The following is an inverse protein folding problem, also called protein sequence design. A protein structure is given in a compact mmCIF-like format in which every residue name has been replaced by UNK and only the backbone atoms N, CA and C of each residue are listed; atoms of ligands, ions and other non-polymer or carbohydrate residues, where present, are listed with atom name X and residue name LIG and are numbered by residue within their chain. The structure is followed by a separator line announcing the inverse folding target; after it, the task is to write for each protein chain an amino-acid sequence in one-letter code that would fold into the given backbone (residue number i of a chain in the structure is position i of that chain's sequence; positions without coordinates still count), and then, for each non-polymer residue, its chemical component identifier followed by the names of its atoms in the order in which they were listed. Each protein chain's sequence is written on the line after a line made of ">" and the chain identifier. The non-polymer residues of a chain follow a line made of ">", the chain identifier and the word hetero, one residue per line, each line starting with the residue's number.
data_IF_791581802826
#
_entry.id   IF_791581802826
#
_cell.length_a   1.000
_cell.length_b   1.000
_cell.length_c   1.000
_cell.angle_alpha   90.00
_cell.angle_beta   90.00
_cell.angle_gamma   90.00
#
_symmetry.space_group_name_H-M   'P 1'
#
loop_
_entity.id
_entity.type
_entity.pdbx_description
1 polymer ?
#
# COMPACT_ATOMS: atom_id res chain seq x y z
N UNK A 1 -53.17 -0.26 -18.80
CA UNK A 1 -52.03 -0.97 -19.44
C UNK A 1 -51.43 -2.24 -18.81
N UNK A 2 -51.57 -3.25 -19.55
CA UNK A 2 -51.32 -4.71 -18.69
C UNK A 2 -50.01 -4.83 -18.72
N UNK A 3 -49.25 -5.05 -17.07
CA UNK A 3 -47.76 -5.61 -16.93
C UNK A 3 -47.39 -6.58 -17.61
N UNK A 4 -46.62 -6.54 -18.32
CA UNK A 4 -46.10 -8.29 -19.39
C UNK A 4 -45.04 -8.84 -18.07
N UNK A 5 -45.83 -9.82 -17.43
CA UNK A 5 -44.59 -10.38 -16.34
C UNK A 5 -43.61 -11.05 -17.29
N UNK A 6 -42.61 -11.05 -16.23
CA UNK A 6 -41.05 -11.19 -17.32
C UNK A 6 -41.46 -12.72 -17.26
N UNK A 7 -41.28 -13.55 -18.80
CA UNK A 7 -41.45 -14.52 -18.79
C UNK A 7 -40.47 -15.77 -18.06
N UNK A 8 -41.02 -16.60 -17.08
CA UNK A 8 -40.18 -17.26 -15.77
C UNK A 8 -39.96 -18.33 -16.73
N UNK A 9 -40.29 -19.06 -17.57
CA UNK A 9 -39.86 -19.86 -18.28
C UNK A 9 -38.91 -19.61 -19.49
N UNK A 10 -38.74 -18.31 -19.98
CA UNK A 10 -37.41 -17.97 -20.64
C UNK A 10 -36.20 -17.71 -19.77
N UNK A 11 -36.38 -17.06 -17.84
CA UNK A 11 -35.51 -17.14 -17.34
C UNK A 11 -35.03 -18.21 -16.90
N UNK A 12 -35.46 -19.37 -16.54
CA UNK A 12 -34.83 -20.90 -16.29
C UNK A 12 -33.94 -21.82 -17.63
N UNK A 13 -34.32 -21.21 -18.80
CA UNK A 13 -34.10 -21.96 -20.00
C UNK A 13 -32.71 -21.03 -20.11
N UNK A 14 -32.77 -19.59 -19.57
CA UNK A 14 -31.77 -18.56 -20.28
C UNK A 14 -30.57 -19.23 -18.91
N UNK A 15 -30.80 -19.42 -17.71
CA UNK A 15 -29.95 -19.76 -16.40
C UNK A 15 -29.72 -21.44 -16.89
N UNK A 16 -30.33 -22.29 -17.14
CA UNK A 16 -30.07 -23.50 -17.81
C UNK A 16 -28.84 -23.69 -18.82
N UNK A 17 -28.85 -22.49 -19.74
CA UNK A 17 -27.58 -22.71 -20.87
C UNK A 17 -26.86 -21.79 -20.58
N UNK A 18 -26.75 -21.03 -19.32
CA UNK A 18 -25.51 -20.21 -18.93
C UNK A 18 -24.70 -21.21 -17.80
N UNK A 19 -25.40 -22.11 -17.03
CA UNK A 19 -24.39 -23.24 -16.57
C UNK A 19 -23.63 -23.75 -17.40
N UNK A 20 -23.48 -24.30 -18.41
CA UNK A 20 -22.86 -25.13 -19.34
C UNK A 20 -21.81 -23.62 -20.14
N UNK A 21 -21.92 -22.84 -19.85
CA UNK A 21 -21.00 -21.58 -19.76
C UNK A 21 -19.42 -21.81 -18.69
N UNK A 22 -18.16 -22.24 -19.53
CA UNK A 22 -17.23 -22.95 -18.01
C UNK A 22 -16.72 -21.46 -17.72
N UNK A 23 -16.36 -21.63 -16.26
CA UNK A 23 -15.77 -20.37 -16.01
C UNK A 23 -14.66 -20.03 -16.74
N UNK A 24 -14.49 -18.87 -16.51
CA UNK A 24 -13.46 -17.96 -16.93
C UNK A 24 -12.18 -18.38 -16.18
N UNK A 25 -11.03 -19.24 -16.33
CA UNK A 25 -9.91 -19.34 -15.74
C UNK A 25 -8.57 -18.88 -16.08
N UNK A 26 -8.78 -17.93 -17.53
CA UNK A 26 -7.09 -17.19 -18.16
C UNK A 26 -7.88 -16.09 -17.33
N UNK A 27 -7.09 -15.39 -16.70
CA UNK A 27 -7.10 -13.95 -16.38
C UNK A 27 -6.63 -12.79 -17.76
N UNK A 28 -7.06 -11.29 -17.94
CA UNK A 28 -6.61 -10.42 -18.69
C UNK A 28 -5.19 -10.18 -18.24
N UNK A 29 -4.25 -10.17 -19.27
CA UNK A 29 -3.01 -9.15 -19.09
C UNK A 29 -3.54 -7.80 -18.92
N UNK A 30 -2.79 -7.41 -17.67
CA UNK A 30 -2.86 -6.12 -17.21
C UNK A 30 -1.83 -5.28 -17.66
N UNK A 31 -0.34 -5.86 -17.33
CA UNK A 31 0.50 -5.43 -17.24
C UNK A 31 1.84 -5.77 -16.92
N UNK A 32 2.97 -5.35 -16.68
CA UNK A 32 4.30 -5.83 -16.40
C UNK A 32 4.96 -4.67 -15.60
N UNK A 33 5.55 -5.58 -14.54
CA UNK A 33 6.72 -4.62 -13.57
C UNK A 33 8.37 -4.91 -14.17
N UNK A 34 9.19 -3.49 -13.54
CA UNK A 34 10.64 -3.34 -14.17
C UNK A 34 11.06 -4.72 -13.71
N UNK A 35 10.98 -5.53 -12.87
CA UNK A 35 11.13 -7.15 -12.57
C UNK A 35 10.55 -7.85 -13.18
N UNK A 36 9.84 -7.96 -14.73
CA UNK A 36 9.30 -8.92 -15.42
C UNK A 36 8.04 -9.67 -14.71
N UNK A 37 8.10 -9.07 -13.72
CA UNK A 37 6.55 -10.07 -12.84
C UNK A 37 5.47 -9.58 -14.22
N UNK A 38 4.46 -10.92 -14.14
CA UNK A 38 3.63 -9.95 -15.40
C UNK A 38 1.92 -10.60 -14.74
N UNK A 39 1.14 -9.54 -14.62
CA UNK A 39 -0.77 -9.06 -13.82
C UNK A 39 -1.03 -9.41 -14.50
N UNK A 40 -2.56 -10.01 -13.70
CA UNK A 40 -3.43 -10.47 -14.66
C UNK A 40 -4.92 -10.44 -13.52
N UNK A 41 -6.06 -10.22 -14.61
CA UNK A 41 -6.85 -9.57 -13.93
C UNK A 41 -8.45 -10.88 -14.02
N UNK A 42 -9.05 -11.29 -13.71
CA UNK A 42 -10.50 -12.01 -13.68
C UNK A 42 -11.53 -10.69 -13.39
N UNK A 43 -12.58 -9.98 -14.42
CA UNK A 43 -13.04 -9.09 -13.51
C UNK A 43 -14.30 -10.14 -13.04
N UNK A 44 -15.05 -8.83 -11.70
CA UNK A 44 -16.27 -9.10 -10.73
C UNK A 44 -16.85 -9.85 -11.79
N UNK A 45 -18.22 -10.95 -11.23
CA UNK A 45 -18.86 -11.02 -12.13
C UNK A 45 -20.02 -11.27 -10.78
N UNK A 46 -21.17 -10.58 -10.65
CA UNK A 46 -22.07 -10.36 -9.60
C UNK A 46 -22.86 -11.19 -9.87
N UNK A 47 -23.28 -11.76 -11.16
CA UNK A 47 -24.56 -12.94 -11.43
C UNK A 47 -23.90 -14.28 -11.24
N UNK A 48 -22.78 -14.39 -10.57
CA UNK A 48 -22.12 -15.91 -10.24
C UNK A 48 -21.73 -15.93 -8.98
N UNK A 49 -21.96 -14.61 -8.40
CA UNK A 49 -21.95 -14.11 -6.73
C UNK A 49 -20.39 -13.99 -6.59
N UNK A 50 -19.36 -13.64 -7.44
CA UNK A 50 -18.38 -12.79 -7.46
C UNK A 50 -18.42 -11.19 -7.41
N UNK A 51 -18.10 -11.09 -6.25
CA UNK A 51 -18.44 -8.96 -6.14
C UNK A 51 -16.79 -8.94 -5.95
N UNK A 52 -16.13 -9.47 -6.33
CA UNK A 52 -14.44 -8.72 -6.69
C UNK A 52 -13.82 -9.49 -7.48
N UNK A 53 -13.24 -8.21 -8.14
CA UNK A 53 -12.38 -9.00 -9.31
C UNK A 53 -11.34 -10.08 -8.65
N UNK A 54 -11.12 -10.83 -9.36
CA UNK A 54 -9.47 -11.94 -8.90
C UNK A 54 -8.15 -11.75 -9.55
N UNK A 55 -7.33 -11.27 -8.76
CA UNK A 55 -6.24 -10.67 -9.36
C UNK A 55 -4.82 -11.30 -9.07
N UNK A 56 -3.95 -11.74 -9.42
CA UNK A 56 -2.59 -12.83 -9.18
C UNK A 56 -1.71 -11.89 -10.15
N UNK A 57 -0.58 -12.56 -9.99
CA UNK A 57 0.51 -12.75 -10.96
C UNK A 57 1.42 -13.81 -11.22
N UNK A 58 2.27 -13.93 -12.19
CA UNK A 58 3.39 -15.03 -12.77
C UNK A 58 4.88 -14.02 -13.04
N UNK A 59 5.59 -15.13 -12.21
CA UNK A 59 6.99 -14.39 -11.66
C UNK A 59 7.70 -14.83 -13.11
N UNK A 60 8.49 -14.13 -13.52
CA UNK A 60 9.29 -14.60 -14.74
C UNK A 60 10.39 -15.90 -14.48
N UNK A 61 10.13 -17.01 -14.93
CA UNK A 61 11.17 -17.95 -15.21
C UNK A 61 11.08 -18.79 -13.53
N UNK A 62 10.29 -18.31 -12.68
CA UNK A 62 9.96 -18.97 -11.38
C UNK A 62 8.85 -19.97 -11.43
N UNK A 63 8.48 -21.25 -10.41
CA UNK A 63 7.59 -22.15 -9.81
C UNK A 63 6.40 -20.91 -9.25
N UNK A 64 5.31 -21.18 -9.13
CA UNK A 64 4.41 -20.61 -8.50
C UNK A 64 4.52 -20.34 -7.11
N UNK A 65 5.10 -21.13 -6.55
CA UNK A 65 5.03 -21.38 -5.09
C UNK A 65 6.16 -20.92 -4.15
N UNK A 66 6.83 -20.47 -5.05
CA UNK A 66 8.25 -19.40 -4.63
C UNK A 66 6.86 -18.02 -3.73
N UNK A 67 7.44 -17.76 -2.36
CA UNK A 67 7.21 -16.81 -1.92
C UNK A 67 8.12 -15.32 -1.84
N UNK A 68 9.45 -15.79 -2.52
CA UNK A 68 10.51 -14.47 -1.87
C UNK A 68 10.66 -13.53 -3.32
N UNK A 69 9.58 -13.65 -3.98
CA UNK A 69 9.52 -12.52 -4.94
C UNK A 69 8.95 -10.79 -4.61
N UNK A 70 10.16 -10.29 -5.02
CA UNK A 70 9.77 -9.05 -5.29
C UNK A 70 9.17 -8.51 -6.22
N UNK A 71 8.05 -7.82 -5.02
CA UNK A 71 7.37 -6.98 -5.78
C UNK A 71 7.14 -5.21 -5.91
N UNK A 72 6.79 -4.72 -6.77
CA UNK A 72 6.43 -3.20 -6.53
C UNK A 72 5.43 -2.94 -5.88
N UNK A 73 5.24 -1.61 -4.74
CA UNK A 73 4.76 -1.25 -3.89
C UNK A 73 3.42 -0.91 -4.71
N UNK A 74 3.17 -0.59 -5.89
CA UNK A 74 2.37 0.27 -6.73
C UNK A 74 1.30 -1.16 -7.19
N UNK A 75 2.31 -2.42 -7.26
CA UNK A 75 1.28 -3.58 -8.01
C UNK A 75 0.72 -4.38 -6.65
N UNK A 76 1.65 -4.55 -5.72
CA UNK A 76 1.12 -5.17 -4.65
C UNK A 76 -0.26 -4.32 -3.81
N UNK A 77 -0.26 -3.02 -4.34
CA UNK A 77 -1.71 -2.43 -3.60
C UNK A 77 -2.68 -2.42 -4.46
N UNK A 78 -2.43 -3.41 -5.70
CA UNK A 78 -3.13 -3.13 -6.99
C UNK A 78 -3.75 -4.64 -6.33
N UNK A 79 -2.73 -5.63 -6.25
CA UNK A 79 -3.87 -6.87 -6.13
C UNK A 79 -3.87 -7.04 -4.90
N UNK A 80 -3.79 -6.62 -3.90
CA UNK A 80 -4.30 -6.48 -2.62
C UNK A 80 -5.78 -5.49 -2.64
N UNK A 81 -6.24 -4.91 -4.49
CA UNK A 81 -7.70 -4.51 -4.15
C UNK A 81 -7.69 -2.59 -3.69
N UNK A 82 -6.61 -2.42 -2.88
CA UNK A 82 -6.29 -0.91 -2.15
C UNK A 82 -6.59 0.29 -3.76
N UNK A 83 -6.24 -0.39 -5.00
CA UNK A 83 -6.43 0.71 -5.71
C UNK A 83 -7.67 -0.12 -7.20
N UNK A 84 -8.31 0.09 -7.81
CA UNK A 84 -8.94 0.25 -8.88
C UNK A 84 -8.15 -0.17 -9.61
N UNK A 85 -7.22 0.59 -10.71
CA UNK A 85 -6.53 0.96 -11.79
C UNK A 85 -5.50 0.27 -11.58
N UNK A 86 -5.12 -0.56 -12.55
CA UNK A 86 -3.50 -0.74 -12.51
C UNK A 86 -2.66 0.13 -12.52
N UNK A 87 -1.27 0.29 -12.00
CA UNK A 87 -0.18 1.33 -12.07
C UNK A 87 0.59 1.94 -13.34
N UNK A 88 0.70 2.32 -13.55
CA UNK A 88 1.21 2.84 -15.24
C UNK A 88 2.30 3.18 -15.76
N UNK A 89 3.23 2.35 -16.46
CA UNK A 89 4.60 2.27 -16.74
C UNK A 89 5.34 3.68 -16.64
N UNK A 90 4.71 5.20 -17.02
CA UNK A 90 5.18 6.13 -16.52
C UNK A 90 5.18 6.42 -14.84
N UNK A 91 4.31 6.24 -14.29
CA UNK A 91 4.08 6.08 -12.95
C UNK A 91 5.17 5.53 -12.05
N UNK A 92 5.69 3.88 -13.12
CA UNK A 92 6.49 3.18 -11.65
C UNK A 92 7.84 3.72 -12.08
N UNK A 93 8.16 4.51 -13.45
CA UNK A 93 9.39 5.16 -13.69
C UNK A 93 9.59 6.66 -12.58
N UNK A 94 8.44 7.12 -12.71
CA UNK A 94 7.98 8.10 -11.72
C UNK A 94 8.63 7.74 -10.54
N UNK A 95 7.77 6.79 -9.62
CA UNK A 95 8.36 6.17 -8.29
C UNK A 95 9.95 5.66 -8.33
N UNK A 96 10.09 5.16 -9.17
CA UNK A 96 12.03 4.72 -8.98
C UNK A 96 12.72 5.90 -8.99
N UNK A 97 12.64 7.26 -9.81
CA UNK A 97 13.09 8.01 -9.81
C UNK A 97 13.37 8.96 -8.29
N UNK A 98 12.09 9.19 -7.95
CA UNK A 98 11.83 9.60 -6.28
C UNK A 98 12.54 8.57 -5.29
N UNK A 99 12.80 7.31 -5.27
CA UNK A 99 13.06 6.46 -4.77
C UNK A 99 14.36 6.00 -4.37
N UNK A 100 15.35 6.71 -5.83
CA UNK A 100 17.19 7.14 -5.95
C UNK A 100 17.34 8.21 -5.35
N UNK A 101 16.31 9.46 -5.56
CA UNK A 101 16.86 10.38 -4.91
C UNK A 101 16.40 10.75 -3.71
N UNK A 102 15.50 10.08 -2.82
CA UNK A 102 14.90 9.74 -1.42
C UNK A 102 16.58 9.04 -0.94
N UNK A 103 16.89 7.73 -1.63
CA UNK A 103 18.27 7.50 -1.16
C UNK A 103 19.54 8.06 -0.72
N UNK A 104 19.77 9.09 -2.68
CA UNK A 104 21.01 9.68 -2.01
C UNK A 104 20.78 11.07 -0.97
N UNK A 105 19.69 11.44 -0.46
CA UNK A 105 19.24 12.22 0.28
C UNK A 105 19.45 11.86 2.00
N UNK A 106 19.07 10.36 1.70
CA UNK A 106 18.89 9.50 3.32
C UNK A 106 20.77 9.42 3.37
N UNK A 107 21.08 9.28 2.35
CA UNK A 107 22.85 8.83 3.18
C UNK A 107 23.65 10.25 2.87
N UNK A 108 23.43 11.53 2.26
CA UNK A 108 24.03 12.53 2.70
C UNK A 108 23.28 12.53 3.82
N UNK A 109 22.12 12.52 4.62
CA UNK A 109 21.54 13.13 5.81
C UNK A 109 22.22 12.00 6.90
N UNK A 110 22.41 11.00 6.84
CA UNK A 110 23.33 10.10 7.52
C UNK A 110 24.62 10.49 8.07
N UNK A 111 25.32 10.88 6.66
CA UNK A 111 26.84 11.77 6.60
C UNK A 111 26.79 12.75 7.47
N UNK A 112 25.87 13.89 7.68
CA UNK A 112 25.76 14.99 8.48
C UNK A 112 25.68 14.93 9.77
N UNK A 113 24.69 13.94 10.12
CA UNK A 113 24.56 13.03 11.98
C UNK A 113 25.39 12.31 12.47
N UNK A 114 25.77 12.03 11.54
CA UNK A 114 27.41 11.18 12.15
C UNK A 114 28.40 12.20 12.31
N UNK A 115 28.52 13.20 11.91
CA UNK A 115 28.95 14.49 12.78
C UNK A 115 28.50 13.97 14.09
N UNK A 116 29.38 14.45 15.08
CA UNK A 116 28.95 15.05 16.72
C UNK A 116 28.49 16.27 16.75
N UNK A 117 26.86 15.95 16.21
CA UNK A 117 26.14 17.24 16.60
C UNK A 117 25.81 16.88 18.31
N UNK A 118 26.43 18.04 18.68
CA UNK A 118 26.32 18.24 20.17
C UNK A 118 24.98 17.96 20.72
N UNK A 119 24.81 16.85 21.59
CA UNK A 119 23.61 16.84 21.72
C UNK A 119 23.26 17.41 23.05
N UNK A 120 23.92 17.71 23.16
CA UNK A 120 23.19 19.12 24.41
C UNK A 120 22.20 20.12 23.68
N UNK A 121 22.41 20.31 22.44
CA UNK A 121 21.33 21.62 22.07
C UNK A 121 20.11 21.03 21.20
N UNK A 122 19.52 19.95 21.91
CA UNK A 122 17.83 20.16 21.57
C UNK A 122 18.01 21.84 22.63
N UNK A 123 17.58 22.75 21.25
CA UNK A 123 16.71 23.66 22.15
C UNK A 123 15.40 23.39 21.66
N UNK A 124 15.00 23.16 23.35
CA UNK A 124 13.82 23.25 23.63
C UNK A 124 13.16 24.48 23.47
N UNK A 125 12.50 25.54 22.22
CA UNK A 125 12.37 26.16 22.44
C UNK A 125 11.33 26.89 23.83
N UNK A 126 11.94 27.70 24.06
CA UNK A 126 11.53 27.81 25.72
C UNK A 126 10.09 28.63 25.08
N UNK A 127 8.74 27.95 25.32
CA UNK A 127 7.51 28.42 24.78
C UNK A 127 7.04 29.78 25.32
N UNK A 128 7.60 30.73 24.54
CA UNK A 128 5.97 32.28 24.69
C UNK A 128 5.09 31.84 24.34
N UNK A 129 3.76 31.01 24.89
CA UNK A 129 2.36 31.35 24.47
C UNK A 129 2.00 30.03 24.73
N UNK A 130 0.36 30.56 24.80
CA UNK A 130 -0.92 30.06 24.90
C UNK A 130 -1.55 28.41 24.39
N UNK A 131 -0.20 27.78 24.09
CA UNK A 131 -0.29 26.48 23.26
C UNK A 131 0.43 25.47 23.73
N UNK A 132 1.15 25.44 25.31
CA UNK A 132 1.56 24.19 25.28
C UNK A 132 1.01 22.77 25.97
N UNK A 133 1.23 21.68 25.68
CA UNK A 133 0.75 20.28 26.95
C UNK A 133 1.87 20.58 28.07
N UNK A 134 1.24 20.98 29.53
CA UNK A 134 1.57 20.68 30.14
C UNK A 134 3.13 19.64 30.33
N UNK A 135 4.25 20.60 30.84
CA UNK A 135 5.31 19.48 30.88
C UNK A 135 5.63 19.18 32.26
N UNK A 136 5.85 17.75 33.08
CA UNK A 136 6.47 17.18 34.69
C UNK A 136 7.91 17.18 33.99
N UNK A 137 8.47 18.35 34.40
CA UNK A 137 10.05 18.61 33.98
C UNK A 137 10.53 17.48 35.30
N UNK A 138 9.62 17.57 36.50
CA UNK A 138 10.16 17.21 38.20
C UNK A 138 9.95 15.49 38.01
N UNK A 139 8.51 15.01 37.65
CA UNK A 139 8.17 13.80 37.74
C UNK A 139 8.54 12.52 36.95
N UNK A 140 9.28 12.90 35.89
CA UNK A 140 9.57 11.93 34.71
C UNK A 140 11.05 11.91 34.09
N UNK A 141 11.27 11.07 34.41
CA UNK A 141 12.42 10.89 33.25
C UNK A 141 12.39 10.88 31.36
N UNK A 142 12.96 12.15 31.49
CA UNK A 142 12.43 12.14 29.64
C UNK A 142 13.29 10.62 28.95
N UNK A 143 14.41 10.55 29.37
CA UNK A 143 15.67 9.69 29.44
C UNK A 143 15.72 8.27 30.02
N UNK A 144 15.99 7.37 29.99
CA UNK A 144 16.10 6.22 31.12
C UNK A 144 17.25 6.22 31.64
N UNK A 145 17.50 6.51 32.61
CA UNK A 145 18.55 6.66 33.82
C UNK A 145 18.84 8.09 33.80
N UNK A 146 18.40 9.16 33.09
CA UNK A 146 18.95 10.69 33.79
C UNK A 146 17.83 10.97 34.60
N UNK A 147 18.01 11.67 35.61
CA UNK A 147 17.81 12.39 36.93
C UNK A 147 16.64 13.79 36.28
N UNK A 148 15.56 13.75 37.08
CA UNK A 148 14.86 14.74 36.47
C UNK A 148 15.19 16.09 36.63
N UNK A 149 15.39 17.06 36.30
CA UNK A 149 15.80 18.39 36.60
C UNK A 149 15.17 19.07 37.14
N UNK A 150 15.60 19.38 38.90
CA UNK A 150 14.78 19.44 39.90
C UNK A 150 15.17 21.34 39.66
N UNK A 151 13.79 22.11 39.44
CA UNK A 151 13.63 23.68 39.26
C UNK A 151 14.18 23.99 41.00
N UNK A 152 14.85 23.40 41.98
CA UNK A 152 14.19 24.40 43.64
C UNK A 152 15.73 25.15 43.58
N UNK A 153 16.50 25.77 42.76
CA UNK A 153 17.40 26.41 42.92
C UNK A 153 17.20 28.05 42.28
N UNK A 154 16.72 28.86 42.74
CA UNK A 154 16.15 30.45 42.40
C UNK A 154 15.28 31.02 43.76
#
# INVERSE_FOLDING_TARGET
>A
MAREGRPLIRIIIQNFLNSFRPRQIRGDLKGEDYFGNKYYEIPADPSRGKRKPSRWFEPPGKPKDDHGHELTAEWESWLRGRRNDPPTQEELIKNLSIMEMKKRNAALLEEKHKQPQDHAAIKHDQATGRAHFPRYDDEYEIMPGSKPINKKDE
#
